data_IF_506235097025
#
_entry.id   IF_506235097025
#
_cell.length_a   1.000
_cell.length_b   1.000
_cell.length_c   1.000
_cell.angle_alpha   90.00
_cell.angle_beta   90.00
_cell.angle_gamma   90.00
#
_symmetry.space_group_name_H-M   'P 1'
#
loop_
_entity.id
_entity.type
_entity.pdbx_description
1 polymer ?
#
# COMPACT_ATOMS: atom_id res chain seq x y z
N UNK A 1 -12.28 -15.39 12.05
CA UNK A 1 -11.19 -14.38 12.67
C UNK A 1 -10.60 -15.10 13.83
N UNK A 2 -9.49 -16.06 14.09
CA UNK A 2 -8.96 -15.82 15.10
C UNK A 2 -8.03 -15.32 15.47
N UNK A 3 -7.05 -14.78 14.32
CA UNK A 3 -5.94 -13.53 14.42
C UNK A 3 -6.43 -12.47 15.02
N UNK A 4 -7.50 -11.72 14.03
CA UNK A 4 -8.27 -10.64 14.78
C UNK A 4 -8.88 -10.63 16.15
N UNK A 5 -9.17 -11.17 16.71
CA UNK A 5 -9.59 -11.36 18.12
C UNK A 5 -8.10 -11.61 19.06
N UNK A 6 -7.57 -12.08 18.63
CA UNK A 6 -6.21 -12.50 19.13
C UNK A 6 -5.50 -11.24 19.48
N UNK A 7 -5.64 -10.40 18.57
CA UNK A 7 -4.49 -9.22 18.32
C UNK A 7 -5.12 -8.30 19.51
N UNK A 8 -6.74 -8.23 18.84
CA UNK A 8 -7.49 -7.45 19.99
C UNK A 8 -7.59 -7.80 21.52
N UNK A 9 -7.03 -8.70 21.43
CA UNK A 9 -6.92 -9.11 23.22
C UNK A 9 -5.69 -9.09 23.75
N UNK A 10 -4.76 -8.95 23.15
CA UNK A 10 -3.30 -9.03 23.47
C UNK A 10 -2.87 -7.81 23.16
N UNK A 11 -3.43 -6.57 22.67
CA UNK A 11 -2.95 -5.04 21.69
C UNK A 11 -1.98 -5.19 22.95
N UNK A 12 -2.24 -4.19 23.93
CA UNK A 12 -1.58 -3.53 25.18
C UNK A 12 -0.45 -4.49 25.21
N UNK A 13 -0.39 -6.20 25.64
CA UNK A 13 0.87 -6.87 25.83
C UNK A 13 1.68 -6.23 24.77
N UNK A 14 1.50 -6.72 23.45
CA UNK A 14 2.02 -6.33 22.48
C UNK A 14 2.50 -4.69 21.94
N UNK A 15 1.83 -3.85 22.07
CA UNK A 15 2.77 -3.02 22.79
C UNK A 15 3.26 -2.59 23.39
N UNK A 16 3.12 -2.87 24.61
CA UNK A 16 4.37 -3.03 25.94
C UNK A 16 5.82 -3.53 25.03
N UNK A 17 5.93 -5.25 24.64
CA UNK A 17 6.65 -5.83 24.03
C UNK A 17 7.35 -5.06 23.38
N UNK A 18 6.84 -4.05 21.96
CA UNK A 18 7.54 -3.43 21.03
C UNK A 18 8.00 -2.55 22.09
N UNK A 19 7.74 -1.32 22.63
CA UNK A 19 8.41 -0.76 23.53
C UNK A 19 9.73 -0.66 23.49
N UNK A 20 9.81 -2.34 23.97
CA UNK A 20 11.18 -2.66 24.67
C UNK A 20 12.34 -2.90 23.08
N UNK A 21 12.22 -2.75 21.73
CA UNK A 21 13.16 -3.05 21.15
C UNK A 21 13.52 -2.17 20.57
N UNK A 22 15.00 -2.48 20.36
CA UNK A 22 16.27 -1.31 19.96
C UNK A 22 16.06 -0.28 19.21
N UNK A 23 14.89 -0.52 17.93
CA UNK A 23 14.82 0.24 17.52
C UNK A 23 13.60 1.75 18.23
N UNK A 24 13.32 1.28 18.95
CA UNK A 24 12.80 2.84 19.98
C UNK A 24 13.14 2.99 21.26
N UNK A 25 14.34 2.32 21.64
CA UNK A 25 14.85 2.44 22.99
C UNK A 25 16.55 3.32 22.40
N UNK A 26 17.00 2.93 21.39
CA UNK A 26 18.48 3.23 21.12
C UNK A 26 18.39 4.58 20.85
N UNK A 27 17.08 5.72 20.56
CA UNK A 27 17.21 6.73 20.46
C UNK A 27 16.55 7.65 21.91
N UNK A 28 16.36 6.68 23.03
CA UNK A 28 16.01 7.48 24.46
C UNK A 28 16.83 8.26 24.95
N UNK A 29 17.64 9.35 24.61
CA UNK A 29 17.96 10.32 25.50
C UNK A 29 17.04 11.40 25.29
N UNK A 30 15.86 11.97 24.61
CA UNK A 30 15.00 12.91 24.44
C UNK A 30 13.62 13.07 24.21
N UNK A 31 12.80 11.58 23.71
CA UNK A 31 11.58 11.44 24.16
C UNK A 31 10.73 11.03 25.23
N UNK A 32 9.78 12.03 25.08
CA UNK A 32 8.86 11.59 26.46
C UNK A 32 8.12 10.47 26.21
N UNK A 33 7.45 9.63 27.15
CA UNK A 33 6.78 8.11 27.45
C UNK A 33 5.74 7.92 26.46
N UNK A 34 5.19 9.29 26.22
CA UNK A 34 3.98 9.53 25.56
C UNK A 34 4.02 9.66 23.79
N UNK A 35 5.41 10.21 23.57
CA UNK A 35 5.92 10.32 22.36
C UNK A 35 5.94 9.04 22.31
N UNK A 36 7.18 8.34 22.69
CA UNK A 36 7.45 6.86 22.40
C UNK A 36 5.93 5.75 22.12
N UNK A 37 4.83 6.29 23.22
CA UNK A 37 3.52 5.17 22.93
C UNK A 37 3.29 5.58 21.53
N UNK A 38 2.90 6.52 21.24
CA UNK A 38 2.14 7.28 20.07
C UNK A 38 3.00 6.50 18.95
N UNK A 39 4.42 6.49 18.86
CA UNK A 39 5.27 6.29 17.65
C UNK A 39 5.13 4.41 17.58
N UNK A 40 4.95 3.83 18.59
CA UNK A 40 4.82 2.66 18.55
C UNK A 40 3.34 2.08 18.26
N UNK A 41 2.46 2.49 18.70
CA UNK A 41 1.34 2.20 18.23
C UNK A 41 1.03 2.78 16.74
N UNK A 42 1.62 3.81 16.09
CA UNK A 42 1.44 3.88 14.62
C UNK A 42 2.61 3.36 13.90
N UNK A 43 3.78 3.16 14.81
CA UNK A 43 4.48 1.79 13.45
C UNK A 43 3.97 0.25 13.62
N UNK A 44 3.26 -0.24 14.30
CA UNK A 44 2.37 -1.47 14.37
C UNK A 44 1.35 -1.36 13.38
N UNK A 45 0.60 -0.08 13.66
CA UNK A 45 -0.39 -0.25 12.69
C UNK A 45 0.12 0.05 11.47
N UNK A 46 1.08 1.23 10.86
CA UNK A 46 2.46 0.99 9.42
C UNK A 46 2.40 -0.33 9.07
N UNK A 47 3.36 -1.19 9.94
CA UNK A 47 3.78 -2.28 9.37
C UNK A 47 2.30 -3.74 8.97
N UNK A 48 1.68 -3.42 10.46
CA UNK A 48 0.36 -4.44 10.14
C UNK A 48 -0.16 -4.11 8.54
N UNK A 49 -0.04 -2.84 8.55
CA UNK A 49 -1.21 -2.48 6.63
C UNK A 49 -0.06 -3.19 6.04
N UNK A 50 1.14 -2.45 5.42
CA UNK A 50 2.20 -3.28 4.66
C UNK A 50 1.92 -4.53 4.97
N UNK A 51 2.04 -5.12 5.63
CA UNK A 51 2.12 -6.81 5.56
C UNK A 51 0.67 -6.95 4.86
N UNK A 52 -0.50 -6.56 5.78
CA UNK A 52 -1.74 -7.00 5.02
C UNK A 52 -1.56 -6.93 3.47
N UNK A 53 -0.99 -5.86 2.86
CA UNK A 53 -1.03 -5.68 1.55
C UNK A 53 0.39 -6.04 0.68
N UNK A 54 1.41 -6.87 1.68
CA UNK A 54 1.86 -8.00 0.65
C UNK A 54 1.28 -9.23 0.99
N UNK A 55 0.19 -9.34 1.38
CA UNK A 55 -0.46 -10.70 1.89
C UNK A 55 -1.23 -10.56 0.05
N UNK A 56 -2.09 -9.29 0.10
CA UNK A 56 -2.71 -9.28 -0.93
C UNK A 56 -1.51 -9.30 -2.66
N UNK A 57 -0.59 -8.85 -2.41
CA UNK A 57 0.07 -8.97 -3.69
C UNK A 57 0.62 -10.34 -3.62
N UNK A 58 0.38 -11.29 -3.23
CA UNK A 58 0.92 -12.33 -2.86
C UNK A 58 0.28 -13.23 -3.83
N UNK A 59 -1.40 -13.71 -4.26
CA UNK A 59 -1.79 -14.35 -5.52
C UNK A 59 -1.71 -13.05 -6.68
N UNK A 60 -1.66 -12.12 -6.61
CA UNK A 60 -1.66 -10.85 -7.85
C UNK A 60 -0.54 -11.59 -8.95
N UNK A 61 0.63 -11.54 -7.40
CA UNK A 61 2.10 -12.17 -8.42
C UNK A 61 2.05 -13.22 -9.04
N UNK A 62 0.58 -14.16 -8.89
CA UNK A 62 1.07 -15.57 -8.97
C UNK A 62 -0.04 -15.64 -10.28
N UNK A 63 -1.15 -14.78 -10.23
CA UNK A 63 -2.03 -15.37 -10.44
C UNK A 63 -2.64 -14.24 -12.20
N UNK A 64 -1.66 -12.83 -11.60
CA UNK A 64 -2.01 -11.79 -12.63
C UNK A 64 -1.86 -12.17 -13.99
N UNK A 65 -2.85 -12.01 -15.19
CA UNK A 65 -2.51 -12.13 -16.51
C UNK A 65 -3.74 -11.74 -16.96
N UNK A 66 -3.61 -11.02 -18.67
CA UNK A 66 -4.54 -10.38 -19.25
C UNK A 66 -5.99 -10.99 -19.35
N UNK A 67 -6.04 -12.43 -19.68
CA UNK A 67 -6.96 -13.23 -19.59
C UNK A 67 -7.89 -13.41 -18.47
N UNK A 68 -6.56 -13.45 -17.10
CA UNK A 68 -7.78 -13.55 -15.32
C UNK A 68 -8.22 -12.06 -15.21
N UNK A 69 -7.65 -10.73 -15.56
CA UNK A 69 -7.83 -9.69 -15.50
C UNK A 69 -9.34 -9.52 -16.30
N UNK A 70 -8.93 -9.68 -17.29
CA UNK A 70 -10.54 -10.15 -18.32
C UNK A 70 -11.79 -10.65 -18.09
N UNK A 71 -11.04 -12.06 -17.37
CA UNK A 71 -12.22 -12.72 -16.60
C UNK A 71 -13.12 -12.18 -15.68
N UNK A 72 -12.20 -11.44 -14.39
CA UNK A 72 -12.39 -10.95 -13.12
C UNK A 72 -13.21 -9.70 -13.19
N UNK A 73 -12.73 -9.02 -14.25
CA UNK A 73 -13.95 -7.71 -14.65
C UNK A 73 -15.32 -7.77 -14.75
N UNK A 74 -15.59 -9.60 -15.66
CA UNK A 74 -17.13 -9.62 -15.47
C UNK A 74 -17.76 -9.86 -14.54
N UNK A 75 -18.95 -8.61 -14.58
CA UNK A 75 -19.90 -8.33 -13.55
C UNK A 75 -20.48 -9.38 -13.26
N UNK A 76 -20.33 -10.35 -14.59
CA UNK A 76 -21.81 -11.59 -13.81
C UNK A 76 -21.04 -12.66 -12.89
N UNK A 77 -19.79 -12.27 -12.90
CA UNK A 77 -19.30 -13.41 -11.94
C UNK A 77 -18.99 -12.30 -10.81
N UNK A 78 -18.31 -11.47 -10.51
CA UNK A 78 -17.58 -10.11 -9.53
C UNK A 78 -17.65 -9.11 -9.68
N UNK A 79 -18.55 -8.64 -8.95
CA UNK A 79 -18.67 -6.61 -8.93
C UNK A 79 -17.40 -6.54 -8.13
N UNK A 80 -16.37 -6.39 -8.28
CA UNK A 80 -15.05 -5.90 -7.33
C UNK A 80 -15.55 -4.08 -6.96
N UNK A 81 -16.59 -3.88 -7.78
CA UNK A 81 -16.76 -2.38 -7.49
C UNK A 81 -17.58 -1.83 -6.10
N UNK A 82 -17.85 -3.53 -6.05
CA UNK A 82 -18.99 -3.28 -4.54
C UNK A 82 -18.32 -3.20 -3.09
N UNK A 83 -17.15 -3.29 -2.57
CA UNK A 83 -15.77 -3.45 -1.51
C UNK A 83 -14.36 -2.26 -1.93
N UNK A 84 -14.52 -1.56 -0.99
CA UNK A 84 -12.82 -0.82 -0.81
C UNK A 84 -12.07 -2.17 -1.32
N UNK A 85 -11.98 -2.92 -0.65
CA UNK A 85 -10.89 -3.84 -0.53
C UNK A 85 -10.60 -4.32 -1.88
N UNK A 86 -11.86 -5.23 -3.05
CA UNK A 86 -11.96 -5.47 -3.70
C UNK A 86 -11.42 -4.21 -4.90
N UNK A 87 -11.51 -3.21 -4.86
CA UNK A 87 -11.06 -1.94 -5.62
C UNK A 87 -9.79 -2.14 -5.16
N UNK A 88 -9.38 -2.25 -4.33
CA UNK A 88 -7.73 -2.25 -4.16
C UNK A 88 -7.13 -3.59 -4.79
N UNK A 89 -7.26 -4.19 -4.71
CA UNK A 89 -6.96 -5.61 -5.40
C UNK A 89 -6.96 -5.97 -6.67
N UNK A 90 -8.21 -5.08 -7.69
CA UNK A 90 -8.21 -4.91 -9.07
C UNK A 90 -7.14 -4.56 -9.26
N UNK A 91 -7.06 -2.64 -8.81
CA UNK A 91 -6.06 -2.08 -8.75
C UNK A 91 -4.32 -2.72 -9.00
N UNK A 92 -4.16 -3.98 -8.46
CA UNK A 92 -2.90 -4.21 -7.90
C UNK A 92 -2.73 -5.14 -8.92
N UNK A 93 -3.69 -5.64 -9.83
CA UNK A 93 -4.34 -6.79 -11.08
C UNK A 93 -3.88 -5.85 -12.19
N UNK A 94 -4.42 -4.92 -12.40
CA UNK A 94 -4.11 -3.84 -13.07
C UNK A 94 -2.87 -3.08 -13.10
N UNK A 95 -2.16 -3.17 -12.09
CA UNK A 95 -0.60 -2.59 -11.88
C UNK A 95 0.47 -3.60 -12.50
N UNK A 96 -0.19 -5.21 -12.10
CA UNK A 96 0.39 -6.12 -12.52
C UNK A 96 0.60 -6.55 -13.99
N UNK A 97 -0.37 -6.54 -14.79
CA UNK A 97 -0.68 -6.34 -16.27
C UNK A 97 -0.04 -5.40 -16.89
N UNK A 98 0.45 -4.69 -16.15
CA UNK A 98 1.28 -3.10 -16.94
C UNK A 98 0.25 -2.54 -17.85
N UNK A 99 -1.42 -2.27 -17.65
CA UNK A 99 -1.91 -1.30 -18.06
C UNK A 99 -1.89 -0.14 -17.65
N UNK A 100 -0.84 1.10 -18.08
CA UNK A 100 -0.66 1.97 -17.99
C UNK A 100 -2.04 2.97 -18.02
N UNK A 101 -3.13 3.23 -18.76
CA UNK A 101 -4.02 4.06 -18.62
C UNK A 101 -4.89 3.79 -17.96
N UNK A 102 -5.77 2.15 -17.69
CA UNK A 102 -6.22 1.95 -16.43
C UNK A 102 -5.91 2.02 -15.42
N UNK A 103 -5.13 1.70 -15.00
CA UNK A 103 -4.21 2.34 -13.54
C UNK A 103 -4.70 3.60 -13.26
N UNK A 104 -4.14 4.35 -14.26
CA UNK A 104 -3.77 5.78 -13.89
C UNK A 104 -5.19 6.72 -13.49
N UNK A 105 -6.50 5.85 -14.65
CA UNK A 105 -7.98 6.19 -14.31
C UNK A 105 -8.17 5.44 -12.93
N UNK A 106 -8.29 4.10 -12.79
CA UNK A 106 -8.69 3.82 -11.47
C UNK A 106 -8.32 4.35 -10.48
N UNK A 107 -6.98 4.47 -9.92
CA UNK A 107 -6.21 4.77 -8.96
C UNK A 107 -6.62 6.72 -8.64
N UNK A 108 -6.69 7.86 -9.68
CA UNK A 108 -7.54 8.74 -9.81
C UNK A 108 -8.52 8.69 -9.24
N UNK A 109 -9.86 7.80 -9.45
CA UNK A 109 -11.34 7.58 -9.64
C UNK A 109 -11.12 7.40 -7.92
N UNK A 110 -10.47 6.56 -7.41
CA UNK A 110 -10.38 5.80 -6.12
C UNK A 110 -10.15 7.01 -5.36
N UNK A 111 -9.20 7.52 -5.63
CA UNK A 111 -8.30 8.86 -4.52
C UNK A 111 -9.28 9.70 -4.42
N UNK A 112 -11.07 9.78 -5.44
CA UNK A 112 -11.59 10.99 -4.87
C UNK A 112 -12.91 10.23 -3.86
N UNK A 113 -13.21 8.73 -4.33
CA UNK A 113 -13.74 8.44 -3.62
C UNK A 113 -13.48 7.52 -1.92
N UNK A 114 -12.50 7.69 -1.93
CA UNK A 114 -11.60 7.20 -0.28
C UNK A 114 -11.75 8.32 0.65
N UNK A 115 -12.81 8.69 1.40
CA UNK A 115 -12.12 9.22 2.63
C UNK A 115 -11.84 8.87 4.04
N UNK A 116 -11.93 7.47 3.87
CA UNK A 116 -10.76 6.70 5.21
C UNK A 116 -9.46 6.52 4.98
N UNK A 117 -9.21 6.84 5.87
CA UNK A 117 -7.43 6.77 6.40
C UNK A 117 -7.15 5.70 5.91
N UNK A 118 -7.33 4.63 6.17
CA UNK A 118 -6.75 3.51 5.86
C UNK A 118 -6.48 3.04 4.21
N UNK A 119 -8.15 3.17 4.09
CA UNK A 119 -8.07 2.50 2.60
C UNK A 119 -7.48 3.79 1.72
N UNK A 120 -7.16 5.20 2.10
CA UNK A 120 -6.21 6.20 1.41
C UNK A 120 -4.93 5.91 1.34
N UNK A 121 -4.35 5.18 2.58
CA UNK A 121 -3.28 4.58 2.58
C UNK A 121 -2.69 3.38 2.21
N UNK A 122 -3.34 2.99 1.90
CA UNK A 122 -2.68 1.57 1.39
C UNK A 122 -3.27 1.91 0.07
N UNK A 123 -4.41 2.61 -1.28
CA UNK A 123 -3.79 2.87 -2.54
C UNK A 123 -2.86 4.04 -2.34
N UNK A 124 -2.15 4.57 -1.38
CA UNK A 124 -1.35 5.11 -1.64
C UNK A 124 0.20 4.64 -1.99
N UNK A 125 0.23 3.61 -1.21
CA UNK A 125 1.15 2.55 -1.05
C UNK A 125 1.02 1.70 -2.32
N UNK A 126 0.07 1.33 -3.04
CA UNK A 126 -0.03 0.57 -4.36
C UNK A 126 0.26 1.78 -5.40
N UNK A 127 -0.09 2.80 -5.42
CA UNK A 127 0.17 3.86 -6.18
C UNK A 127 1.44 4.25 -6.09
N UNK A 128 2.42 4.23 -5.10
CA UNK A 128 3.88 4.43 -5.02
C UNK A 128 4.33 2.53 -5.14
N UNK A 129 4.09 1.60 -5.30
CA UNK A 129 4.72 0.52 -5.91
C UNK A 129 4.41 0.75 -7.15
N UNK A 130 3.34 1.14 -7.85
CA UNK A 130 3.13 1.00 -9.46
C UNK A 130 3.96 2.25 -9.80
N UNK A 131 4.49 3.27 -9.47
CA UNK A 131 5.37 4.39 -9.79
C UNK A 131 6.65 3.93 -9.70
N UNK A 132 7.11 2.98 -9.08
CA UNK A 132 8.56 2.27 -9.36
C UNK A 132 8.81 1.33 -10.09
N UNK A 133 7.45 0.35 -10.10
CA UNK A 133 7.54 -0.78 -10.60
C UNK A 133 7.55 -0.69 -12.11
N UNK A 134 6.23 0.15 -12.56
CA UNK A 134 5.47 0.22 -14.06
C UNK A 134 6.10 1.08 -15.04
N UNK A 135 6.79 0.71 -16.07
CA UNK A 135 6.51 1.61 -17.31
C UNK A 135 5.49 2.21 -18.18
N UNK A 136 5.53 3.40 -17.25
CA UNK A 136 4.67 4.82 -17.40
C UNK A 136 5.18 5.90 -18.40
N UNK A 137 4.18 6.39 -19.26
CA UNK A 137 4.50 7.56 -19.37
C UNK A 137 5.35 8.55 -18.65
N UNK A 138 5.54 10.21 -18.98
CA UNK A 138 5.89 10.97 -18.51
C UNK A 138 5.13 11.67 -17.49
N UNK A 139 4.06 11.71 -18.67
CA UNK A 139 2.55 12.46 -18.51
C UNK A 139 1.77 11.62 -17.36
N UNK A 140 1.96 10.25 -17.07
CA UNK A 140 0.79 9.46 -16.44
C UNK A 140 1.65 9.49 -14.75
N UNK A 141 3.25 9.66 -14.66
CA UNK A 141 4.08 9.54 -13.91
C UNK A 141 3.70 10.56 -13.09
N UNK A 142 3.70 11.96 -13.48
CA UNK A 142 3.83 13.27 -13.34
C UNK A 142 2.44 13.37 -12.85
N UNK A 143 0.81 12.79 -13.56
CA UNK A 143 -0.09 13.14 -12.89
C UNK A 143 -0.18 12.32 -11.75
N UNK A 144 0.45 10.89 -11.57
CA UNK A 144 0.10 10.02 -10.62
C UNK A 144 1.23 11.13 -9.54
N UNK A 145 1.97 11.90 -9.21
CA UNK A 145 2.86 11.81 -8.49
C UNK A 145 2.21 13.40 -7.93
N UNK A 146 1.99 14.51 -8.87
CA UNK A 146 0.72 15.40 -8.63
C UNK A 146 -0.09 15.13 -7.59
N UNK A 147 -0.69 14.09 -7.41
CA UNK A 147 -1.80 14.25 -7.00
C UNK A 147 -2.01 13.37 -5.61
N UNK A 148 -0.81 12.37 -5.59
CA UNK A 148 -0.34 11.19 -4.35
C UNK A 148 0.29 11.84 -3.78
N UNK A 149 1.32 12.62 -4.38
CA UNK A 149 3.01 12.74 -3.33
C UNK A 149 3.46 14.19 -4.26
N UNK A 150 2.50 15.51 -3.74
CA UNK A 150 2.70 16.49 -4.38
C UNK A 150 4.32 17.18 -3.31
N UNK A 151 4.27 16.73 -2.47
CA UNK A 151 5.57 17.25 -1.88
C UNK A 151 6.80 16.19 -1.94
N UNK A 152 6.93 15.24 -2.48
CA UNK A 152 7.76 13.90 -2.27
C UNK A 152 8.92 13.63 -3.85
N UNK A 153 8.14 14.58 -4.50
CA UNK A 153 9.16 14.06 -5.97
C UNK A 153 10.67 13.44 -5.93
N UNK A 154 11.53 14.01 -5.18
CA UNK A 154 12.83 13.77 -4.87
C UNK A 154 13.15 11.95 -4.56
N UNK A 155 12.07 11.92 -3.54
CA UNK A 155 12.47 10.29 -2.94
C UNK A 155 12.36 9.56 -3.83
N UNK A 156 11.03 9.36 -4.64
CA UNK A 156 10.34 8.60 -5.78
C UNK A 156 11.35 8.21 -6.73
N UNK A 157 12.15 9.70 -7.39
CA UNK A 157 13.15 9.29 -7.97
C UNK A 157 14.43 8.56 -7.71
N UNK A 158 14.84 8.31 -6.59
CA UNK A 158 16.13 7.64 -6.02
C UNK A 158 15.60 6.34 -6.16
N UNK A 159 14.18 5.95 -5.71
CA UNK A 159 13.63 4.86 -5.13
C UNK A 159 13.81 4.10 -6.70
N UNK A 160 13.15 4.74 -7.74
CA UNK A 160 12.90 4.06 -8.98
C UNK A 160 14.59 3.92 -9.55
N UNK A 161 15.76 4.66 -9.27
CA UNK A 161 16.74 4.18 -9.86
C UNK A 161 17.53 2.98 -9.17
N UNK A 162 17.24 2.77 -8.31
CA UNK A 162 17.83 1.67 -7.14
C UNK A 162 17.30 0.31 -7.97
N UNK A 163 15.75 0.68 -7.79
CA UNK A 163 15.10 -0.78 -8.74
C UNK A 163 15.68 -1.04 -9.85
N UNK A 164 15.54 -0.18 -10.94
CA UNK A 164 16.41 -0.38 -12.36
C UNK A 164 17.82 -0.94 -12.42
N UNK A 165 18.63 -0.29 -11.24
CA UNK A 165 19.75 -1.22 -10.95
C UNK A 165 20.38 -2.39 -10.37
N UNK A 166 18.98 -2.51 -9.35
CA UNK A 166 18.73 -4.31 -8.86
C UNK A 166 18.17 -5.29 -9.87
N UNK A 167 17.85 -5.06 -11.28
CA UNK A 167 17.11 -5.96 -12.29
C UNK A 167 18.46 -6.47 -13.29
N UNK A 168 19.29 -5.76 -13.07
CA UNK A 168 20.52 -5.87 -13.91
C UNK A 168 21.47 -7.01 -13.09
#
# INVERSE_FOLDING_TARGET
MFWCNFIEKHYEDIIKELKTHPYFTTKKPQMRESDIDLKVRSSFALYSMDLLLNLYYIPVLNAAGKNTVQFLNSVEFFDYRENPTYQLEHLMFVEQIQDSNEFVSSALALQKDYNEKVSSYLLQCIVRHGLITRNDTRENTDRLESKFFPKAKKPLLIERAKDKYSKK
#
